data_IF_556122613698
#
_entry.id   IF_556122613698
#
_cell.length_a   1.000
_cell.length_b   1.000
_cell.length_c   1.000
_cell.angle_alpha   90.00
_cell.angle_beta   90.00
_cell.angle_gamma   90.00
#
_symmetry.space_group_name_H-M   'P 1'
#
loop_
_entity.id
_entity.type
_entity.pdbx_description
1 polymer ?
#
# COMPACT_ATOMS: atom_id res chain seq x y z
N UNK A 1 3.06 -25.09 66.12
CA UNK A 1 2.70 -23.54 65.63
C UNK A 1 3.49 -22.85 64.07
N UNK A 2 2.88 -22.53 63.57
CA UNK A 2 2.92 -22.34 61.68
C UNK A 2 3.68 -22.84 60.61
N UNK A 3 2.75 -23.56 59.98
CA UNK A 3 2.97 -23.78 58.58
C UNK A 3 3.32 -22.69 57.61
N UNK A 4 4.40 -22.77 57.02
CA UNK A 4 4.62 -21.28 55.78
C UNK A 4 4.32 -22.54 54.40
N UNK A 5 3.67 -21.93 53.43
CA UNK A 5 3.15 -22.48 52.35
C UNK A 5 3.73 -21.14 51.45
N UNK A 6 4.98 -21.45 50.50
CA UNK A 6 5.72 -20.78 49.56
C UNK A 6 4.40 -20.47 48.47
N UNK A 7 4.28 -19.37 48.02
CA UNK A 7 3.15 -19.29 46.79
C UNK A 7 4.30 -18.58 45.98
N UNK A 8 4.26 -19.68 44.75
CA UNK A 8 5.15 -19.04 43.40
C UNK A 8 4.28 -17.83 42.69
N UNK A 9 4.32 -16.47 42.80
CA UNK A 9 3.70 -16.18 41.87
C UNK A 9 4.74 -16.49 40.07
N UNK A 10 3.69 -16.61 39.25
CA UNK A 10 4.44 -16.89 38.19
C UNK A 10 3.84 -15.70 37.25
N UNK A 11 4.09 -14.80 36.96
CA UNK A 11 4.05 -13.67 36.54
C UNK A 11 4.44 -13.52 34.89
N UNK A 12 3.39 -14.21 33.95
CA UNK A 12 2.91 -14.14 32.49
C UNK A 12 3.54 -12.12 32.36
N UNK A 13 4.72 -12.68 31.44
CA UNK A 13 5.14 -11.14 30.63
C UNK A 13 4.41 -11.71 29.29
N UNK A 14 2.88 -10.79 29.23
CA UNK A 14 2.51 -11.02 27.95
C UNK A 14 3.33 -10.00 26.45
N UNK A 15 4.44 -10.86 26.23
CA UNK A 15 5.22 -9.85 25.29
C UNK A 15 3.96 -9.20 24.28
N UNK A 16 3.88 -8.15 23.95
CA UNK A 16 3.38 -6.90 23.09
C UNK A 16 4.61 -6.99 21.83
N UNK A 17 3.69 -7.93 21.17
CA UNK A 17 4.16 -7.67 19.19
C UNK A 17 3.61 -6.85 18.68
N UNK A 18 4.57 -6.03 18.98
CA UNK A 18 4.58 -4.40 17.75
C UNK A 18 4.37 -5.01 16.00
N UNK A 19 2.94 -5.41 15.84
CA UNK A 19 3.19 -5.55 14.28
C UNK A 19 2.95 -4.40 14.15
N UNK A 20 4.01 -4.17 12.46
CA UNK A 20 3.96 -3.34 11.73
C UNK A 20 2.60 -3.38 11.60
N UNK A 21 1.93 -2.60 11.51
CA UNK A 21 0.55 -2.14 10.91
C UNK A 21 0.22 -2.03 9.70
N UNK A 22 -0.47 -3.74 9.43
CA UNK A 22 -1.11 -3.61 7.97
C UNK A 22 -1.73 -2.69 7.79
N UNK A 23 -1.64 -1.94 6.84
CA UNK A 23 -3.06 -1.45 5.93
C UNK A 23 -4.28 -1.53 5.26
N UNK A 24 -5.12 -1.62 5.81
CA UNK A 24 -6.24 -1.65 5.26
C UNK A 24 -7.71 -1.27 4.32
N UNK A 25 -8.31 -0.75 3.74
CA UNK A 25 -9.44 -0.12 3.29
C UNK A 25 -10.22 -1.33 2.71
N UNK A 26 -11.62 -1.35 3.18
CA UNK A 26 -12.47 -1.71 2.53
C UNK A 26 -13.10 -1.18 1.18
N UNK A 27 -13.30 -2.07 0.09
CA UNK A 27 -13.44 -1.69 -1.39
C UNK A 27 -14.49 -2.79 -1.70
N UNK A 28 -15.34 -2.68 -3.19
CA UNK A 28 -16.25 -3.43 -3.58
C UNK A 28 -16.01 -4.75 -3.53
N UNK A 29 -14.49 -5.04 -3.60
CA UNK A 29 -14.40 -6.56 -4.08
C UNK A 29 -14.00 -7.09 -2.69
N UNK A 30 -14.15 -6.63 -1.32
CA UNK A 30 -13.33 -6.96 -0.20
C UNK A 30 -12.24 -6.35 0.02
N UNK A 31 -11.54 -6.56 1.33
CA UNK A 31 -10.99 -5.52 1.75
C UNK A 31 -9.39 -5.44 1.17
N UNK A 32 -8.41 -4.48 0.25
CA UNK A 32 -7.47 -4.44 0.44
C UNK A 32 -6.53 -4.22 1.27
N UNK A 33 -5.73 -5.03 1.60
CA UNK A 33 -4.17 -5.02 2.20
C UNK A 33 -2.97 -4.37 1.90
N UNK A 34 -2.15 -3.93 2.44
CA UNK A 34 -0.67 -3.57 2.22
C UNK A 34 -0.06 -4.02 3.27
N UNK A 35 0.36 -4.95 2.99
CA UNK A 35 1.44 -6.13 4.69
C UNK A 35 2.97 -6.13 4.33
N UNK A 36 3.68 -5.53 4.96
CA UNK A 36 4.97 -5.92 5.21
C UNK A 36 5.70 -6.95 5.65
N UNK A 37 6.22 -7.37 5.03
CA UNK A 37 6.91 -8.95 5.35
C UNK A 37 8.17 -8.58 5.74
N UNK A 38 8.56 -7.82 6.95
CA UNK A 38 10.10 -7.82 7.43
C UNK A 38 11.00 -8.89 7.16
N UNK A 39 10.84 -10.40 7.52
CA UNK A 39 10.95 -11.06 7.33
C UNK A 39 12.23 -11.36 5.63
N UNK A 40 11.35 -11.45 5.16
CA UNK A 40 11.80 -10.98 3.42
C UNK A 40 11.91 -9.73 2.75
N UNK A 41 12.06 -9.04 3.56
CA UNK A 41 12.22 -7.44 2.74
C UNK A 41 11.39 -7.18 1.48
N UNK A 42 9.94 -7.90 2.14
CA UNK A 42 9.13 -7.38 0.37
C UNK A 42 7.72 -6.86 1.53
N UNK A 43 7.26 -6.42 0.24
CA UNK A 43 5.34 -6.11 0.53
C UNK A 43 4.88 -7.05 -0.06
N UNK A 44 3.56 -7.25 0.75
CA UNK A 44 2.53 -8.00 -0.14
C UNK A 44 0.92 -7.21 0.04
N UNK A 45 0.24 -7.11 -1.61
CA UNK A 45 -0.63 -6.67 -1.51
C UNK A 45 -2.02 -8.08 -1.78
N UNK A 46 -2.79 -7.68 -1.21
CA UNK A 46 -3.90 -9.12 -1.25
C UNK A 46 -4.87 -7.98 -1.53
N UNK A 47 -6.12 -8.53 -1.63
CA UNK A 47 -7.24 -8.54 -1.97
C UNK A 47 -8.45 -9.69 -1.32
N UNK A 48 -9.57 -9.12 -0.58
CA UNK A 48 -9.84 -9.96 0.50
C UNK A 48 -9.31 -11.82 0.91
N UNK A 49 -8.18 -11.02 1.57
CA UNK A 49 -7.21 -12.11 1.95
C UNK A 49 -6.55 -12.99 0.96
N UNK A 50 -6.70 -12.22 0.07
CA UNK A 50 -5.71 -13.45 -1.44
C UNK A 50 -4.94 -13.19 -1.58
N UNK A 51 -3.53 -13.12 -1.81
CA UNK A 51 -2.39 -12.63 -2.24
C UNK A 51 -2.45 -12.22 -3.93
N UNK A 52 -2.60 -11.17 -3.66
CA UNK A 52 -2.93 -10.39 -5.41
C UNK A 52 -1.15 -10.18 -5.91
N UNK A 53 -0.28 -8.97 -5.40
CA UNK A 53 1.31 -9.36 -5.86
C UNK A 53 2.27 -9.10 -4.28
N UNK A 54 3.21 -9.39 -4.97
CA UNK A 54 4.75 -9.17 -3.97
C UNK A 54 5.53 -7.96 -4.54
N UNK A 55 5.64 -7.00 -3.94
CA UNK A 55 7.17 -6.22 -4.50
C UNK A 55 8.19 -6.05 -3.09
N UNK A 56 9.54 -6.91 -3.83
CA UNK A 56 10.42 -7.33 -3.21
C UNK A 56 11.62 -6.33 -3.20
N UNK A 57 11.57 -5.47 -4.04
CA UNK A 57 12.36 -4.06 -3.57
C UNK A 57 12.01 -3.06 -2.71
N UNK A 58 10.71 -3.37 -1.77
CA UNK A 58 10.49 -2.02 -0.84
C UNK A 58 10.17 -3.16 0.18
N UNK A 59 10.49 -2.10 1.11
CA UNK A 59 10.54 -2.34 2.82
C UNK A 59 9.16 -2.09 3.75
N UNK A 60 8.61 -1.10 2.87
CA UNK A 60 7.71 -0.43 3.45
C UNK A 60 6.78 0.05 2.42
N UNK A 61 5.10 -0.11 3.02
CA UNK A 61 4.26 0.76 1.78
C UNK A 61 3.71 1.05 2.52
N UNK A 62 2.14 1.88 1.91
CA UNK A 62 1.50 2.83 2.21
C UNK A 62 -0.03 2.63 1.30
N UNK A 63 -1.20 3.20 1.80
CA UNK A 63 -1.76 3.52 0.78
C UNK A 63 -2.22 4.77 0.53
N UNK A 64 -1.54 4.81 -0.30
CA UNK A 64 -1.65 6.68 -0.69
C UNK A 64 -2.32 7.59 -1.06
N UNK A 65 -3.58 7.18 -1.60
CA UNK A 65 -4.54 7.62 -2.19
C UNK A 65 -6.07 6.58 -2.18
N UNK A 66 -7.30 6.78 -2.53
CA UNK A 66 -8.81 5.99 -2.54
C UNK A 66 -9.64 6.74 -3.74
N UNK A 67 -9.72 5.99 -4.65
CA UNK A 67 -11.21 6.55 -5.01
C UNK A 67 -12.71 5.57 -5.30
N UNK A 68 -13.14 6.21 -5.08
CA UNK A 68 -15.41 5.74 -5.25
C UNK A 68 -15.68 5.36 -6.47
N UNK A 69 -15.94 4.06 -6.15
CA UNK A 69 -16.83 3.96 -8.03
C UNK A 69 -17.47 3.42 -7.79
N UNK A 70 -18.76 3.44 -8.05
CA UNK A 70 -20.35 2.81 -7.58
C UNK A 70 -20.63 2.86 -6.33
N UNK A 71 -20.18 4.57 -5.81
CA UNK A 71 -20.25 4.79 -4.21
C UNK A 71 -19.86 3.89 -3.12
N UNK A 72 -18.39 3.21 -3.34
CA UNK A 72 -17.72 2.67 -2.80
C UNK A 72 -16.21 2.47 -3.22
N UNK A 73 -14.95 2.47 -2.27
CA UNK A 73 -13.80 2.26 -3.00
C UNK A 73 -13.92 1.45 -3.79
N UNK A 74 -13.28 1.59 -4.95
CA UNK A 74 -12.96 0.67 -6.41
C UNK A 74 -11.74 0.97 -6.97
N UNK A 75 -10.81 2.12 -6.48
CA UNK A 75 -9.16 1.89 -7.06
C UNK A 75 -8.45 2.42 -5.89
N UNK A 76 -7.66 2.11 -5.21
CA UNK A 76 -6.92 1.99 -4.30
C UNK A 76 -4.94 2.54 -5.06
N UNK A 77 -4.82 3.72 -4.75
CA UNK A 77 -3.24 3.40 -5.20
C UNK A 77 -2.31 3.31 -4.26
N UNK A 78 -1.47 2.37 -3.71
CA UNK A 78 -0.03 2.18 -3.15
C UNK A 78 1.24 2.79 -3.34
N UNK A 79 1.44 3.17 -2.15
CA UNK A 79 3.44 3.53 -2.66
C UNK A 79 3.81 2.45 -2.04
N UNK A 80 4.87 2.54 -2.43
CA UNK A 80 6.03 1.71 -1.47
C UNK A 80 7.30 2.68 -2.01
N UNK A 81 8.30 2.35 -0.02
CA UNK A 81 9.17 3.01 -0.34
C UNK A 81 10.28 2.25 -0.53
N UNK A 82 11.69 2.26 -0.92
CA UNK A 82 12.87 1.68 -1.30
C UNK A 82 13.54 1.56 -0.43
N UNK A 83 12.91 2.45 0.77
CA UNK A 83 13.81 2.95 1.80
C UNK A 83 15.60 3.54 1.35
N UNK A 84 15.61 3.59 0.32
CA UNK A 84 17.10 4.36 -0.55
C UNK A 84 16.78 6.02 -0.82
N UNK A 85 18.09 6.59 -1.16
CA UNK A 85 17.77 8.25 -1.50
C UNK A 85 17.81 8.02 -2.95
N UNK A 86 18.12 6.92 -3.69
CA UNK A 86 17.58 7.58 -5.30
C UNK A 86 16.58 6.97 -6.03
N UNK A 87 15.41 6.64 -5.36
CA UNK A 87 13.81 6.59 -5.58
C UNK A 87 13.24 6.49 -4.15
N UNK A 88 12.92 7.13 -3.99
CA UNK A 88 12.01 7.30 -2.07
C UNK A 88 10.62 6.87 -2.36
N UNK A 89 10.07 6.74 -3.58
CA UNK A 89 8.50 6.08 -3.68
C UNK A 89 8.34 5.78 -5.08
N UNK A 90 7.39 4.77 -5.79
CA UNK A 90 7.28 4.41 -6.61
C UNK A 90 6.17 4.11 -6.26
N UNK A 91 4.87 3.80 -7.28
CA UNK A 91 2.82 3.59 -6.92
C UNK A 91 2.66 2.37 -7.48
N UNK A 92 1.33 1.70 -7.71
CA UNK A 92 0.82 0.84 -7.96
C UNK A 92 -0.71 1.25 -8.22
N UNK A 93 -1.28 0.76 -8.73
CA UNK A 93 -2.81 1.05 -8.73
C UNK A 93 -3.31 -0.66 -8.71
N UNK A 94 -4.35 -0.61 -7.63
CA UNK A 94 -5.27 -1.91 -7.56
C UNK A 94 -6.58 -1.03 -7.66
N UNK A 95 -7.17 -1.77 -8.88
CA UNK A 95 -8.47 -1.29 -9.26
C UNK A 95 -9.46 -2.58 -9.25
N UNK A 96 -10.42 -2.56 -8.12
CA UNK A 96 -11.44 -3.61 -8.18
C UNK A 96 -12.31 -3.34 -8.44
N UNK A 97 -12.88 -2.03 -9.45
CA UNK A 97 -13.71 -2.00 -9.41
C UNK A 97 -15.10 -2.31 -10.81
N UNK A 98 -13.97 -3.70 -11.46
CA UNK A 98 -14.48 -4.18 -12.56
C UNK A 98 -14.15 -5.78 -12.20
N UNK A 99 -14.90 -6.61 -11.85
CA UNK A 99 -14.93 -8.33 -11.39
C UNK A 99 -13.64 -8.63 -10.80
N UNK A 100 -12.79 -9.10 -11.47
CA UNK A 100 -11.28 -9.55 -10.81
C UNK A 100 -10.24 -8.27 -10.70
N UNK A 101 -9.56 -8.41 -9.56
CA UNK A 101 -8.68 -7.47 -9.36
C UNK A 101 -7.94 -7.04 -10.09
N UNK A 102 -7.70 -5.75 -10.68
CA UNK A 102 -6.47 -5.80 -11.87
C UNK A 102 -5.42 -5.01 -10.99
N UNK A 103 -3.99 -4.84 -11.53
CA UNK A 103 -2.89 -3.73 -10.76
C UNK A 103 -2.26 -3.56 -11.98
N UNK A 104 -1.79 -1.92 -11.67
CA UNK A 104 -1.54 -1.82 -13.22
C UNK A 104 0.28 -1.95 -12.90
N UNK A 105 1.15 -1.70 -13.99
CA UNK A 105 2.37 -1.30 -13.95
C UNK A 105 3.27 -0.68 -12.94
N UNK A 106 4.25 -0.30 -12.42
CA UNK A 106 4.68 0.24 -11.38
C UNK A 106 5.18 2.17 -12.21
N UNK A 107 4.86 3.12 -11.59
CA UNK A 107 5.08 3.94 -12.30
C UNK A 107 5.00 4.97 -11.18
N UNK A 108 5.44 6.12 -11.62
CA UNK A 108 6.03 7.80 -10.87
C UNK A 108 7.60 7.92 -11.03
N UNK A 109 7.90 9.80 -10.70
CA UNK A 109 8.95 10.22 -10.69
C UNK A 109 10.29 9.96 -9.84
N UNK A 110 10.07 8.96 -8.87
CA UNK A 110 10.77 8.98 -7.28
C UNK A 110 10.13 9.69 -6.17
N UNK A 111 9.04 10.42 -6.68
CA UNK A 111 8.55 11.45 -5.67
C UNK A 111 7.87 10.75 -5.16
N UNK A 112 7.87 11.35 -3.84
CA UNK A 112 6.43 10.97 -2.20
C UNK A 112 5.65 11.44 -2.16
N UNK A 113 5.41 13.25 -3.25
CA UNK A 113 4.31 14.59 -2.75
C UNK A 113 3.55 14.22 -4.13
N UNK A 114 3.24 13.12 -4.56
CA UNK A 114 2.39 13.26 -5.93
C UNK A 114 0.78 13.84 -5.58
N UNK A 115 0.36 14.38 -6.73
CA UNK A 115 -1.02 15.11 -6.69
C UNK A 115 -1.87 14.52 -7.00
N UNK A 116 -3.06 14.03 -6.69
CA UNK A 116 -4.36 13.07 -6.81
C UNK A 116 -5.47 13.84 -7.84
N UNK A 117 -6.05 13.79 -8.82
CA UNK A 117 -7.31 14.35 -9.24
C UNK A 117 -7.87 13.71 -10.06
N UNK A 118 -9.39 13.65 -10.34
CA UNK A 118 -10.53 13.47 -11.20
C UNK A 118 -10.46 14.09 -12.01
N UNK A 119 -10.21 13.45 -13.35
CA UNK A 119 -10.65 14.58 -14.63
C UNK A 119 -11.29 13.64 -15.60
N UNK A 120 -12.72 14.25 -15.80
CA UNK A 120 -13.71 13.71 -16.72
C UNK A 120 -13.68 11.76 -16.54
N UNK A 121 -13.82 11.73 -15.14
CA UNK A 121 -14.16 10.11 -14.98
C UNK A 121 -12.27 9.50 -15.19
N UNK A 122 -11.46 10.02 -15.56
CA UNK A 122 -10.01 9.63 -15.28
C UNK A 122 -9.07 9.55 -14.05
N UNK A 123 -8.57 9.33 -13.13
CA UNK A 123 -7.53 9.41 -12.41
C UNK A 123 -6.59 9.92 -13.03
N UNK A 124 -5.86 11.58 -12.93
CA UNK A 124 -5.14 11.74 -12.77
C UNK A 124 -4.02 12.21 -11.96
N UNK A 125 -2.56 11.55 -12.27
CA UNK A 125 -1.55 11.35 -11.11
C UNK A 125 -0.60 12.26 -11.39
N UNK A 126 0.03 13.73 -10.97
CA UNK A 126 0.97 14.44 -11.02
C UNK A 126 2.14 14.47 -10.25
N UNK A 127 3.29 13.86 -10.88
CA UNK A 127 4.77 14.06 -9.72
C UNK A 127 5.08 14.93 -10.14
N UNK A 128 5.77 15.62 -9.25
CA UNK A 128 7.14 16.72 -9.24
C UNK A 128 7.90 16.22 -9.56
N UNK A 129 9.26 16.83 -9.89
CA UNK A 129 10.03 16.15 -10.70
C UNK A 129 11.11 16.07 -9.33
N UNK A 130 11.99 14.92 -9.20
CA UNK A 130 13.18 14.26 -7.78
C UNK A 130 14.38 14.66 -8.57
N UNK A 131 15.46 15.29 -7.62
CA UNK A 131 16.66 15.68 -8.03
C UNK A 131 16.22 16.43 -9.21
N UNK A 132 17.37 15.50 -10.13
CA UNK A 132 18.03 16.08 -12.12
C UNK A 132 16.51 15.35 -12.79
N UNK A 133 15.70 14.45 -12.31
CA UNK A 133 14.34 13.96 -12.97
C UNK A 133 13.56 14.77 -13.26
N UNK A 134 12.53 14.61 -14.31
CA UNK A 134 11.88 14.51 -14.84
C UNK A 134 10.35 14.94 -14.03
N UNK A 135 9.32 15.87 -14.29
CA UNK A 135 8.69 15.96 -13.84
C UNK A 135 7.14 14.55 -14.37
N UNK A 136 6.20 13.94 -13.97
CA UNK A 136 5.41 13.09 -14.62
C UNK A 136 3.68 13.15 -14.88
N UNK A 137 3.14 12.91 -15.37
CA UNK A 137 1.70 12.96 -16.00
C UNK A 137 1.66 11.62 -16.02
N UNK A 138 0.74 10.86 -14.58
CA UNK A 138 -0.11 9.40 -15.01
C UNK A 138 -1.82 10.05 -15.30
N UNK A 139 -1.99 8.70 -16.34
CA UNK A 139 -3.34 8.92 -16.10
C UNK A 139 -4.12 7.14 -16.52
N UNK A 140 -4.63 7.20 -15.15
CA UNK A 140 -5.75 5.60 -14.86
C UNK A 140 -7.36 5.87 -15.82
N UNK A 141 -7.27 5.38 -16.52
CA UNK A 141 -8.56 5.31 -17.24
C UNK A 141 -9.12 3.83 -17.21
N UNK A 142 -10.48 3.18 -17.27
CA UNK A 142 -10.38 1.84 -17.66
C UNK A 142 -9.80 0.90 -17.61
N UNK A 143 -9.07 0.64 -16.36
CA UNK A 143 -8.11 -0.60 -16.39
C UNK A 143 -6.75 -0.42 -16.58
N UNK A 144 -6.49 0.95 -17.71
CA UNK A 144 -4.92 1.50 -18.50
C UNK A 144 -4.61 2.35 -17.82
N UNK A 145 -3.36 2.47 -17.49
CA UNK A 145 -2.42 3.44 -16.66
C UNK A 145 -1.55 3.87 -18.36
N UNK A 146 -1.33 5.10 -18.37
CA UNK A 146 -0.27 5.66 -19.43
C UNK A 146 0.53 6.87 -18.87
N UNK A 147 1.42 7.20 -19.14
CA UNK A 147 2.10 8.26 -19.00
C UNK A 147 2.42 9.12 -20.01
N UNK A 148 1.88 10.84 -19.26
CA UNK A 148 1.41 11.78 -20.38
C UNK A 148 2.13 12.52 -20.65
N UNK A 149 3.00 12.72 -19.85
CA UNK A 149 4.08 13.57 -19.78
C UNK A 149 5.13 13.02 -18.62
#
# INVERSE_FOLDING_TARGET
MFKYALAFAFSMATAVTVSLADETVDTLAGPVTVREIPEDFRVEISVAGQPLYYQDDSRTAYIAQTFEVYGAVGVVVVGFNSGGSACPVLYRIVDVSQGAPNLSQQFGSCSDIPKFKVVKGSIQIDFPKYNEGSSERWVYSEGKLKQTR
#
